data_IF_901011955299
#
_entry.id   IF_901011955299
#
_cell.length_a   1.000
_cell.length_b   1.000
_cell.length_c   1.000
_cell.angle_alpha   90.00
_cell.angle_beta   90.00
_cell.angle_gamma   90.00
#
_symmetry.space_group_name_H-M   'P 1'
#
loop_
_entity.id
_entity.type
_entity.pdbx_description
1 polymer ?
#
# COMPACT_ATOMS: atom_id res chain seq x y z
N UNK A 1 0.24 27.96 -11.29
CA UNK A 1 -1.01 28.05 -10.30
C UNK A 1 -0.72 29.37 -9.94
N UNK A 2 -2.46 30.48 -9.42
CA UNK A 2 -2.46 31.49 -8.75
C UNK A 2 -1.83 31.88 -7.28
N UNK A 3 -1.71 32.31 -6.41
CA UNK A 3 -1.60 32.70 -5.18
C UNK A 3 -2.40 32.76 -4.57
N UNK A 4 -3.75 32.73 -4.75
CA UNK A 4 -4.49 32.59 -4.12
C UNK A 4 -4.92 31.08 -4.42
N UNK A 5 -5.03 30.12 -5.34
CA UNK A 5 -4.98 28.88 -5.55
C UNK A 5 -4.44 27.92 -5.13
N UNK A 6 -2.70 28.67 -4.01
CA UNK A 6 -1.83 27.99 -3.47
C UNK A 6 -2.52 28.10 -2.17
N UNK A 7 -2.95 29.32 -1.65
CA UNK A 7 -3.26 29.87 -0.22
C UNK A 7 -4.50 28.72 0.47
N UNK A 8 -5.63 28.62 -0.97
CA UNK A 8 -6.76 27.64 -1.25
C UNK A 8 -6.43 26.18 -0.85
N UNK A 9 -5.82 25.61 -1.51
CA UNK A 9 -5.08 24.11 -1.37
C UNK A 9 -4.26 23.70 0.08
N UNK A 10 -3.06 24.55 -0.41
CA UNK A 10 -2.16 24.04 0.99
C UNK A 10 -1.82 25.14 2.23
N UNK A 11 -2.87 26.55 2.14
CA UNK A 11 -3.03 27.25 3.40
C UNK A 11 -1.07 28.10 3.85
N UNK A 12 -0.93 28.24 2.20
CA UNK A 12 0.48 28.74 2.76
C UNK A 12 0.11 30.15 1.87
N UNK A 13 0.22 31.15 3.01
CA UNK A 13 -0.21 33.15 2.86
C UNK A 13 0.87 33.16 1.45
N UNK A 14 -0.06 34.15 0.82
CA UNK A 14 0.62 35.00 -0.02
C UNK A 14 1.72 35.67 0.41
N UNK A 15 2.24 36.32 1.48
CA UNK A 15 3.29 36.68 2.11
C UNK A 15 4.28 36.14 2.32
N UNK A 16 3.87 34.47 2.65
CA UNK A 16 4.75 33.49 2.98
C UNK A 16 5.44 32.80 1.71
N UNK A 17 4.61 32.52 0.93
CA UNK A 17 5.14 32.39 -0.68
C UNK A 17 5.91 33.97 -1.73
N UNK A 18 5.68 34.89 -0.82
CA UNK A 18 6.39 36.16 -1.56
C UNK A 18 8.06 35.74 -1.15
N UNK A 19 7.92 35.43 0.74
CA UNK A 19 9.37 35.71 1.10
C UNK A 19 10.11 34.08 0.76
N UNK A 20 9.01 33.22 0.06
CA UNK A 20 9.80 31.82 -0.36
C UNK A 20 10.43 32.42 -1.85
N UNK A 21 10.29 33.08 -2.54
CA UNK A 21 10.03 33.06 -3.59
C UNK A 21 11.92 34.25 -4.02
N UNK A 22 11.89 34.72 -2.70
CA UNK A 22 13.33 35.32 -2.98
C UNK A 22 14.71 34.41 -3.32
N UNK A 23 15.52 35.16 -3.93
CA UNK A 23 16.40 34.35 -4.52
C UNK A 23 17.56 33.88 -3.42
N UNK A 24 17.67 34.45 -2.41
CA UNK A 24 18.38 34.15 -0.99
C UNK A 24 17.68 33.50 -0.32
N UNK A 25 16.18 32.65 -0.64
CA UNK A 25 15.92 31.80 0.01
C UNK A 25 15.56 29.97 0.12
N UNK A 26 16.17 29.93 0.98
CA UNK A 26 16.00 27.96 0.58
C UNK A 26 15.19 27.60 0.08
N UNK A 27 13.43 27.84 0.00
CA UNK A 27 12.61 27.86 -0.05
C UNK A 27 12.45 27.77 -1.51
N UNK A 28 13.17 28.61 -2.42
CA UNK A 28 13.34 29.03 -3.69
C UNK A 28 12.62 28.33 -4.86
N UNK A 29 13.06 27.37 -4.82
CA UNK A 29 12.97 26.07 -5.79
C UNK A 29 11.23 25.41 -5.44
N UNK A 30 11.18 25.68 -4.20
CA UNK A 30 9.33 24.63 -3.99
C UNK A 30 8.36 26.15 -4.46
N UNK A 31 8.94 26.92 -4.43
CA UNK A 31 8.20 28.47 -4.56
C UNK A 31 8.00 28.39 -5.93
N UNK A 32 9.25 28.43 -7.28
CA UNK A 32 8.68 27.94 -8.38
C UNK A 32 8.19 27.36 -8.58
N UNK A 33 8.44 25.77 -7.97
CA UNK A 33 7.45 24.74 -8.25
C UNK A 33 5.89 24.71 -8.32
N UNK A 34 5.85 25.09 -7.23
CA UNK A 34 4.06 25.60 -6.82
C UNK A 34 3.79 26.65 -7.72
N UNK A 35 4.70 27.77 -8.35
CA UNK A 35 3.86 28.32 -9.06
C UNK A 35 3.25 27.81 -10.61
N UNK A 36 4.39 27.25 -10.66
CA UNK A 36 4.77 26.57 -12.10
C UNK A 36 3.73 25.12 -12.52
N UNK A 37 3.23 24.79 -11.30
CA UNK A 37 2.66 23.43 -11.04
C UNK A 37 0.68 23.85 -11.91
N UNK A 38 0.23 23.06 -12.59
CA UNK A 38 -1.11 23.48 -13.38
C UNK A 38 -1.84 23.17 -11.76
N UNK A 39 -3.44 23.38 -11.85
CA UNK A 39 -4.35 23.13 -11.00
C UNK A 39 -4.97 21.61 -11.00
N UNK A 40 -5.19 21.25 -12.74
CA UNK A 40 -4.95 19.99 -13.09
C UNK A 40 -4.26 18.62 -12.49
N UNK A 41 -2.98 19.15 -12.63
CA UNK A 41 -2.04 18.34 -12.48
C UNK A 41 -1.93 18.17 -10.27
N UNK A 42 -2.18 19.32 -9.60
CA UNK A 42 -2.51 19.20 -8.58
C UNK A 42 -3.77 18.42 -8.10
N UNK A 43 -5.19 18.75 -8.79
CA UNK A 43 -6.33 17.78 -8.87
C UNK A 43 -6.37 16.10 -8.85
N UNK A 44 -5.36 16.03 -9.95
CA UNK A 44 -4.75 15.01 -10.46
C UNK A 44 -4.02 14.04 -9.01
N UNK A 45 -2.92 14.95 -8.13
CA UNK A 45 -2.31 14.25 -7.49
C UNK A 45 -3.81 14.46 -5.83
N UNK A 46 -4.08 15.45 -5.62
CA UNK A 46 -5.17 15.14 -4.51
C UNK A 46 -6.16 14.29 -4.86
N UNK A 47 -7.08 13.75 -6.28
CA UNK A 47 -7.64 13.16 -6.38
C UNK A 47 -7.02 11.28 -6.74
N UNK A 48 -5.44 11.49 -6.85
CA UNK A 48 -4.94 10.36 -6.42
C UNK A 48 -5.01 9.81 -5.10
N UNK A 49 -4.89 10.71 -3.86
CA UNK A 49 -5.42 10.19 -3.13
C UNK A 49 -6.46 8.46 -2.63
N UNK A 50 -5.56 8.11 -1.94
CA UNK A 50 -5.78 6.71 -2.22
C UNK A 50 -7.10 6.32 -2.24
N UNK A 51 -7.76 5.52 -3.33
CA UNK A 51 -9.06 4.66 -2.96
C UNK A 51 -8.23 3.23 -1.95
N UNK A 52 -8.68 3.40 -0.58
CA UNK A 52 -8.62 2.96 0.29
C UNK A 52 -8.53 1.69 -0.13
N UNK A 53 -7.30 1.12 -0.37
CA UNK A 53 -6.61 -0.63 -1.56
C UNK A 53 -7.61 -1.39 -0.38
N UNK A 54 -9.04 -2.01 -0.83
CA UNK A 54 -9.82 -3.07 -1.08
C UNK A 54 -9.11 -3.94 0.21
N UNK A 55 -9.44 -4.40 1.27
CA UNK A 55 -8.55 -5.09 2.61
C UNK A 55 -8.88 -6.32 1.92
N UNK A 56 -7.63 -7.64 1.00
CA UNK A 56 -7.68 -8.58 0.97
C UNK A 56 -8.43 -9.81 1.37
N UNK A 57 -9.53 -9.34 1.58
CA UNK A 57 -10.23 -10.69 2.69
C UNK A 57 -10.43 -11.84 2.07
N UNK A 58 -10.67 -12.22 0.53
CA UNK A 58 -10.83 -13.28 -0.39
C UNK A 58 -9.74 -14.28 0.84
N UNK A 59 -8.52 -14.05 0.01
CA UNK A 59 -7.45 -15.03 0.38
C UNK A 59 -7.20 -15.44 1.86
N UNK A 60 -7.54 -14.80 2.73
CA UNK A 60 -8.13 -15.11 4.10
C UNK A 60 -9.15 -15.78 4.33
N UNK A 61 -10.25 -15.36 3.52
CA UNK A 61 -11.44 -16.03 4.03
C UNK A 61 -11.11 -17.77 3.41
N UNK A 62 -10.44 -18.34 2.34
CA UNK A 62 -9.95 -19.28 1.62
C UNK A 62 -9.42 -20.47 2.51
N UNK A 63 -7.99 -19.84 2.61
CA UNK A 63 -7.36 -20.35 4.33
C UNK A 63 -8.35 -20.61 5.22
N UNK A 64 -8.77 -20.19 5.98
CA UNK A 64 -9.39 -19.87 7.31
C UNK A 64 -10.60 -20.68 7.02
N UNK A 65 -11.42 -20.61 5.64
CA UNK A 65 -12.68 -21.90 5.89
C UNK A 65 -11.77 -23.03 5.70
N UNK A 66 -10.70 -23.30 4.81
CA UNK A 66 -9.89 -24.66 4.50
C UNK A 66 -9.61 -25.15 6.59
N UNK A 67 -9.58 -24.75 6.87
CA UNK A 67 -9.03 -24.56 8.49
C UNK A 67 -10.38 -25.60 8.96
N UNK A 68 -11.65 -24.78 8.94
CA UNK A 68 -12.50 -25.11 9.67
C UNK A 68 -12.38 -24.20 11.41
N UNK A 69 -11.56 -24.37 11.76
CA UNK A 69 -11.35 -24.62 12.81
C UNK A 69 -11.19 -22.85 13.55
N UNK A 70 -11.97 -21.93 14.10
CA UNK A 70 -12.22 -20.59 14.52
C UNK A 70 -11.26 -20.19 15.30
N UNK A 71 -10.67 -21.09 16.74
CA UNK A 71 -10.03 -21.00 17.35
C UNK A 71 -8.30 -20.83 16.38
N UNK A 72 -8.02 -21.28 15.23
CA UNK A 72 -7.20 -21.47 14.48
C UNK A 72 -7.17 -20.48 13.48
N UNK A 73 -8.21 -19.99 12.85
CA UNK A 73 -7.78 -19.17 11.90
C UNK A 73 -6.76 -18.20 12.02
N UNK A 74 -6.15 -17.61 10.99
CA UNK A 74 -5.35 -16.80 10.65
C UNK A 74 -6.16 -15.01 10.54
N UNK A 75 -5.18 -14.38 11.12
CA UNK A 75 -5.82 -12.62 10.77
C UNK A 75 -4.87 -12.30 9.75
N UNK A 76 -5.72 -11.31 9.02
CA UNK A 76 -4.20 -10.72 7.72
C UNK A 76 -3.31 -10.64 8.17
N UNK A 77 -2.68 -10.09 9.18
CA UNK A 77 -1.16 -9.59 9.80
C UNK A 77 -0.68 -11.25 9.81
N UNK A 78 -1.36 -12.07 10.58
CA UNK A 78 -0.74 -13.72 10.54
C UNK A 78 -0.66 -14.23 9.33
N UNK A 79 -1.14 -13.67 8.48
CA UNK A 79 -1.01 -14.76 7.23
C UNK A 79 -0.40 -13.91 6.13
N UNK A 80 -0.04 -12.66 6.16
CA UNK A 80 1.60 -11.75 6.05
C UNK A 80 2.45 -12.09 6.48
N UNK A 81 2.15 -12.80 7.56
CA UNK A 81 3.53 -13.27 8.46
C UNK A 81 4.19 -13.92 8.08
N UNK A 82 3.51 -15.35 7.73
CA UNK A 82 3.88 -16.15 6.74
C UNK A 82 5.00 -16.51 5.81
N UNK A 83 4.87 -14.72 4.71
CA UNK A 83 5.45 -15.02 3.84
C UNK A 83 6.74 -14.34 3.73
N UNK A 84 7.03 -14.27 5.30
CA UNK A 84 8.37 -13.36 6.10
C UNK A 84 9.06 -14.21 7.48
N UNK A 85 8.40 -15.16 7.72
CA UNK A 85 8.64 -16.04 8.76
C UNK A 85 9.80 -16.75 8.74
N UNK A 86 11.04 -16.97 8.90
CA UNK A 86 11.92 -17.59 9.49
C UNK A 86 11.76 -19.27 9.85
N UNK A 87 11.90 -20.23 9.43
CA UNK A 87 12.05 -21.69 9.76
C UNK A 87 12.06 -21.93 11.23
N UNK A 88 11.19 -22.26 12.08
CA UNK A 88 10.36 -23.74 11.64
C UNK A 88 8.82 -23.37 11.66
N UNK A 89 7.99 -23.99 10.53
CA UNK A 89 6.62 -23.82 10.32
C UNK A 89 6.17 -24.41 10.88
N UNK A 90 4.90 -24.41 11.71
CA UNK A 90 4.38 -24.94 12.38
C UNK A 90 3.49 -25.76 11.55
N UNK A 91 2.75 -27.14 12.21
CA UNK A 91 1.80 -27.52 11.16
C UNK A 91 0.54 -26.99 10.45
N UNK A 92 0.06 -25.96 11.47
CA UNK A 92 -1.10 -24.81 10.65
C UNK A 92 -0.29 -23.96 9.60
N UNK A 93 1.04 -22.89 9.97
CA UNK A 93 1.53 -22.64 9.18
C UNK A 93 1.67 -23.34 7.58
N UNK A 94 2.21 -24.59 7.67
CA UNK A 94 2.31 -25.22 6.50
C UNK A 94 0.60 -25.61 5.28
N UNK A 95 0.09 -26.23 6.76
CA UNK A 95 -1.56 -25.85 6.13
C UNK A 95 -2.00 -24.82 5.22
N UNK A 96 -1.69 -24.24 5.98
CA UNK A 96 -2.37 -22.39 5.42
C UNK A 96 -1.19 -22.48 4.01
N UNK A 97 -0.06 -22.30 3.62
CA UNK A 97 0.67 -22.26 2.66
C UNK A 97 0.23 -23.21 1.53
N UNK A 98 0.28 -24.49 2.32
CA UNK A 98 -0.58 -25.51 0.92
C UNK A 98 -2.18 -25.04 0.54
N UNK A 99 -2.94 -24.81 1.09
CA UNK A 99 -4.47 -24.66 0.98
C UNK A 99 -3.65 -22.92 0.03
N UNK A 100 -2.96 -22.01 0.18
CA UNK A 100 -3.03 -21.25 -1.01
C UNK A 100 -2.52 -21.94 -2.42
N UNK A 101 -1.30 -22.43 -2.02
CA UNK A 101 -0.82 -23.41 -3.61
C UNK A 101 -2.11 -23.86 -4.04
N UNK A 102 -2.87 -24.97 -3.64
CA UNK A 102 -3.86 -25.67 -4.00
C UNK A 102 -4.88 -25.01 -4.25
N UNK A 103 -5.43 -24.34 -3.65
CA UNK A 103 -6.79 -23.42 -3.46
C UNK A 103 -7.06 -22.32 -3.44
N UNK A 104 -6.29 -21.58 -3.98
CA UNK A 104 -6.19 -19.88 -3.84
C UNK A 104 -6.14 -19.75 -5.14
N UNK A 105 -7.25 -18.84 -5.65
CA UNK A 105 -7.05 -18.01 -6.92
C UNK A 105 -6.02 -17.24 -7.70
N UNK A 106 -5.02 -17.06 -8.67
CA UNK A 106 -4.30 -16.25 -8.87
C UNK A 106 -4.57 -14.78 -8.30
N UNK A 107 -5.54 -14.54 -8.55
CA UNK A 107 -6.40 -13.27 -8.62
C UNK A 107 -5.90 -12.82 -7.03
N UNK A 108 -6.42 -13.77 -6.15
CA UNK A 108 -6.64 -13.80 -4.62
C UNK A 108 -4.79 -12.84 -3.94
N UNK A 109 -4.42 -14.11 -4.43
CA UNK A 109 -2.56 -14.27 -4.41
C UNK A 109 -2.42 -12.43 -4.66
N UNK A 110 -2.34 -12.06 -5.80
CA UNK A 110 -1.87 -10.91 -6.69
C UNK A 110 -2.64 -9.62 -6.02
N UNK A 111 -4.01 -9.88 -5.88
CA UNK A 111 -4.36 -8.81 -4.94
C UNK A 111 -4.24 -8.73 -3.11
N UNK A 112 -3.99 -9.42 -2.80
CA UNK A 112 -3.34 -9.70 -1.31
C UNK A 112 -1.60 -9.12 -1.24
N UNK A 113 -0.86 -9.65 -2.33
CA UNK A 113 1.04 -9.38 -2.18
C UNK A 113 0.72 -8.04 -3.06
N UNK A 114 -0.15 -7.34 -3.48
CA UNK A 114 0.10 -6.17 -4.27
C UNK A 114 -0.67 -4.90 -3.28
N UNK A 115 -1.40 -5.29 -2.17
CA UNK A 115 -2.17 -4.92 -1.21
C UNK A 115 -1.15 -4.44 0.30
N UNK A 116 -0.20 -5.50 0.02
CA UNK A 116 0.98 -5.88 1.72
C UNK A 116 2.45 -5.43 0.67
N UNK A 117 2.15 -4.96 -0.76
CA UNK A 117 3.38 -5.07 -1.56
C UNK A 117 4.52 -6.07 -1.02
N UNK A 118 4.18 -7.52 -1.03
CA UNK A 118 5.00 -8.95 -1.07
C UNK A 118 5.51 -8.45 -2.15
N UNK A 119 6.96 -9.48 -2.63
CA UNK A 119 7.45 -9.33 -4.15
C UNK A 119 7.11 -10.54 -4.22
N UNK A 120 6.87 -10.81 -5.10
CA UNK A 120 6.08 -12.21 -6.43
C UNK A 120 7.43 -13.36 -6.43
N UNK A 121 8.49 -12.73 -6.16
CA UNK A 121 10.08 -13.54 -6.35
C UNK A 121 9.65 -14.37 -4.67
N UNK A 122 9.32 -13.90 -3.72
CA UNK A 122 9.46 -14.18 -2.13
C UNK A 122 8.00 -15.15 -2.01
N UNK A 123 6.59 -14.88 -2.76
CA UNK A 123 6.05 -15.71 -2.83
C UNK A 123 5.98 -17.02 -3.14
N UNK A 124 6.34 -17.02 -4.43
CA UNK A 124 7.00 -18.09 -5.51
C UNK A 124 8.10 -18.61 -4.69
N UNK A 125 9.02 -18.32 -3.74
CA UNK A 125 10.20 -18.98 -3.11
C UNK A 125 9.12 -19.63 -2.15
N UNK A 126 8.32 -19.13 -1.24
CA UNK A 126 7.61 -20.03 -0.10
C UNK A 126 6.39 -20.90 -0.54
N UNK A 127 6.09 -20.48 -1.35
CA UNK A 127 5.24 -21.81 -2.34
C UNK A 127 5.70 -22.91 -2.67
N UNK A 128 6.77 -22.85 -3.44
CA UNK A 128 7.72 -23.54 -4.12
C UNK A 128 8.43 -24.31 -3.06
N UNK A 129 8.93 -23.85 -1.77
CA UNK A 129 9.63 -24.46 -0.32
C UNK A 129 8.60 -25.55 -0.17
N UNK A 130 7.33 -25.44 -0.89
CA UNK A 130 6.55 -26.81 0.46
C UNK A 130 6.15 -27.96 -0.47
#
# INVERSE_FOLDING_TARGET
MKTKEIYAVFGIAPSTLSDWSKEDNKKNTLAKLLKNMSMEDVQKILEKQQKSKEKPVMLLSTVNCSIGNKKKHFTLTGLKELFYKDEPLNIYDKYALKTIKNEALEEEIEDFTKYYRISSKRVEKVLSSL
#
